data_IF_580990108582
#
_entry.id   IF_580990108582
#
_cell.length_a   1.000
_cell.length_b   1.000
_cell.length_c   1.000
_cell.angle_alpha   90.00
_cell.angle_beta   90.00
_cell.angle_gamma   90.00
#
_symmetry.space_group_name_H-M   'P 1'
#
loop_
_entity.id
_entity.type
_entity.pdbx_description
1 polymer ?
#
# COMPACT_ATOMS: atom_id res chain seq x y z
N UNK A 1 -10.87 16.71 -13.02
CA UNK A 1 -11.16 15.72 -13.59
C UNK A 1 -10.90 14.37 -12.29
N UNK A 2 -11.89 14.17 -11.87
CA UNK A 2 -11.75 12.75 -10.96
C UNK A 2 -11.14 11.85 -11.80
N UNK A 3 -9.90 11.38 -11.02
CA UNK A 3 -8.85 10.22 -11.50
C UNK A 3 -9.81 9.22 -11.87
N UNK A 4 -9.98 8.78 -12.94
CA UNK A 4 -10.62 7.10 -13.27
C UNK A 4 -9.89 6.17 -12.38
N UNK A 5 -10.63 4.76 -11.72
CA UNK A 5 -9.63 4.36 -11.24
C UNK A 5 -8.83 2.84 -11.86
N UNK A 6 -7.86 2.62 -11.84
CA UNK A 6 -7.51 1.84 -12.47
C UNK A 6 -7.48 0.34 -12.25
N UNK A 7 -7.65 -0.10 -10.54
CA UNK A 7 -8.41 -1.41 -10.44
C UNK A 7 -9.63 -1.17 -9.48
N UNK A 8 -10.62 -1.29 -9.45
CA UNK A 8 -12.06 -1.53 -8.84
C UNK A 8 -12.03 -2.84 -8.06
N UNK A 9 -12.36 -2.79 -6.86
CA UNK A 9 -13.25 -4.29 -6.17
C UNK A 9 -14.80 -3.74 -5.80
N UNK A 10 -15.85 -4.08 -6.11
CA UNK A 10 -16.97 -4.41 -5.65
C UNK A 10 -17.45 -5.78 -4.98
N UNK A 11 -17.76 -5.26 -4.19
CA UNK A 11 -18.41 -6.30 -2.62
C UNK A 11 -17.58 -7.47 -3.10
N UNK A 12 -16.34 -7.67 -2.72
CA UNK A 12 -15.82 -8.74 -3.06
C UNK A 12 -15.65 -9.30 -1.84
N UNK A 13 -15.43 -11.03 -1.91
CA UNK A 13 -15.95 -12.14 -0.62
C UNK A 13 -14.96 -13.30 -1.04
N UNK A 14 -14.45 -13.56 0.17
CA UNK A 14 -13.65 -15.09 -0.10
C UNK A 14 -13.52 -15.95 0.66
N UNK A 15 -14.22 -16.61 1.28
CA UNK A 15 -14.56 -17.92 2.18
C UNK A 15 -14.53 -19.11 1.55
N UNK A 16 -13.11 -19.48 2.48
CA UNK A 16 -12.66 -21.19 2.68
C UNK A 16 -13.52 -21.89 3.21
N UNK A 17 -14.20 -23.27 3.08
CA UNK A 17 -14.90 -24.49 3.47
C UNK A 17 -15.44 -24.83 2.41
N UNK A 18 -16.36 -26.06 2.57
CA UNK A 18 -17.31 -26.90 1.46
C UNK A 18 -18.00 -25.98 0.78
N UNK A 19 -18.26 -26.04 -0.41
CA UNK A 19 -18.95 -25.05 -0.84
C UNK A 19 -19.53 -23.62 -0.81
N UNK A 20 -18.52 -23.00 -0.85
CA UNK A 20 -18.39 -21.47 -0.07
C UNK A 20 -19.55 -20.88 -0.71
N UNK A 21 -19.67 -20.86 -2.66
CA UNK A 21 -20.53 -20.15 -3.09
C UNK A 21 -21.77 -20.06 -2.90
N UNK A 22 -22.62 -21.61 -2.55
CA UNK A 22 -23.80 -21.92 -2.34
C UNK A 22 -24.10 -21.42 -0.43
N UNK A 23 -23.20 -21.25 0.15
CA UNK A 23 -23.69 -21.03 1.35
C UNK A 23 -23.56 -19.47 1.53
N UNK A 24 -22.79 -18.52 0.66
CA UNK A 24 -22.94 -16.95 0.25
C UNK A 24 -24.65 -17.47 -0.18
N UNK A 25 -24.45 -17.91 -1.09
CA UNK A 25 -26.27 -17.39 -1.98
C UNK A 25 -26.81 -17.73 -1.08
N UNK A 26 -27.46 -18.98 0.00
CA UNK A 26 -28.46 -19.14 0.65
C UNK A 26 -28.41 -18.12 1.80
N UNK A 27 -27.38 -16.87 2.30
CA UNK A 27 -27.75 -15.90 2.93
C UNK A 27 -27.48 -14.92 2.27
N UNK A 28 -28.26 -14.94 0.84
CA UNK A 28 -28.01 -13.16 -0.24
C UNK A 28 -27.11 -12.47 0.09
N UNK A 29 -25.27 -13.79 0.11
CA UNK A 29 -24.18 -12.78 -0.06
C UNK A 29 -23.76 -12.02 1.26
N UNK A 30 -24.55 -12.01 2.40
CA UNK A 30 -24.61 -11.49 3.85
C UNK A 30 -24.56 -12.12 4.87
N UNK A 31 -23.83 -12.97 5.42
CA UNK A 31 -24.14 -13.95 6.51
C UNK A 31 -23.06 -12.64 7.39
N UNK A 32 -23.31 -13.50 9.00
CA UNK A 32 -23.60 -12.94 9.85
C UNK A 32 -21.77 -13.62 10.21
N UNK A 33 -20.91 -12.76 11.01
CA UNK A 33 -19.76 -13.62 11.13
C UNK A 33 -19.99 -14.81 12.27
N UNK A 34 -20.77 -14.51 12.94
CA UNK A 34 -21.14 -15.81 14.17
C UNK A 34 -21.57 -17.26 13.48
N UNK A 35 -22.47 -17.02 12.50
CA UNK A 35 -22.98 -17.95 11.17
C UNK A 35 -22.22 -18.53 10.74
N UNK A 36 -20.55 -17.79 9.78
CA UNK A 36 -20.06 -18.08 9.36
C UNK A 36 -19.28 -19.30 9.91
N UNK A 37 -18.55 -18.55 10.93
CA UNK A 37 -17.65 -19.86 12.23
C UNK A 37 -18.06 -20.73 12.64
N UNK A 38 -19.86 -20.37 12.56
CA UNK A 38 -20.48 -21.80 13.34
C UNK A 38 -20.34 -23.12 12.43
N UNK A 39 -20.82 -22.50 10.63
CA UNK A 39 -20.77 -23.45 10.22
C UNK A 39 -19.30 -24.34 9.13
N UNK A 40 -18.34 -23.75 9.98
CA UNK A 40 -16.76 -23.90 9.62
C UNK A 40 -16.35 -23.67 8.46
N UNK A 41 -16.95 -21.98 8.24
CA UNK A 41 -16.19 -21.48 7.35
C UNK A 41 -15.19 -20.45 7.87
N UNK A 42 -14.11 -20.19 7.15
CA UNK A 42 -12.94 -19.11 7.15
C UNK A 42 -13.13 -18.07 6.36
N UNK A 43 -13.65 -16.99 7.13
CA UNK A 43 -13.83 -15.76 6.49
C UNK A 43 -12.64 -14.81 5.86
N UNK A 44 -11.61 -14.81 4.82
CA UNK A 44 -10.71 -14.20 5.10
C UNK A 44 -11.00 -13.02 4.07
N UNK A 45 -11.98 -12.71 3.31
CA UNK A 45 -12.74 -11.28 2.91
C UNK A 45 -13.98 -11.11 2.46
N UNK A 46 -14.49 -10.70 3.23
CA UNK A 46 -16.34 -9.95 3.49
C UNK A 46 -16.36 -8.52 2.84
N UNK A 47 -17.05 -8.76 1.82
CA UNK A 47 -18.09 -7.75 1.39
C UNK A 47 -17.03 -6.25 1.27
N UNK A 48 -15.32 -6.92 0.90
CA UNK A 48 -14.39 -5.48 0.75
C UNK A 48 -14.95 -4.79 -0.88
N UNK A 49 -14.75 -3.79 -0.86
CA UNK A 49 -15.46 -2.71 -1.60
C UNK A 49 -14.27 -1.44 -1.90
N UNK A 50 -13.42 -1.34 -2.90
CA UNK A 50 -12.54 -0.25 -2.90
C UNK A 50 -11.92 0.09 -4.13
N UNK A 51 -11.11 1.59 -4.35
CA UNK A 51 -10.75 1.81 -5.67
C UNK A 51 -9.25 1.98 -5.55
N UNK A 52 -8.57 1.55 -6.53
CA UNK A 52 -7.18 1.98 -6.78
C UNK A 52 -6.65 2.71 -7.83
N UNK A 53 -6.26 4.00 -7.47
CA UNK A 53 -5.95 4.94 -8.86
C UNK A 53 -4.52 4.93 -9.11
N UNK A 54 -4.60 5.69 -10.34
CA UNK A 54 -3.12 5.81 -11.08
C UNK A 54 -2.10 6.56 -10.56
N UNK A 55 -1.25 5.59 -10.27
CA UNK A 55 0.24 6.27 -9.40
C UNK A 55 0.44 6.74 -8.27
N UNK A 56 -0.88 6.08 -8.00
CA UNK A 56 -1.26 5.61 -5.81
C UNK A 56 0.03 4.93 -5.29
N UNK A 57 0.09 5.15 -4.16
CA UNK A 57 0.47 3.65 -3.15
C UNK A 57 -0.16 3.58 -2.31
N UNK A 58 -1.40 2.37 -2.62
CA UNK A 58 -2.31 2.17 -1.47
C UNK A 58 -2.07 1.44 -0.58
N UNK A 59 -1.83 1.58 1.13
CA UNK A 59 -1.29 0.57 1.75
C UNK A 59 -2.13 -0.34 1.99
N UNK A 60 -2.13 -1.50 2.21
CA UNK A 60 -3.34 -2.13 3.34
C UNK A 60 -2.66 -3.15 4.62
N UNK A 61 -3.28 -2.49 5.94
CA UNK A 61 -2.68 -2.80 7.26
C UNK A 61 -3.61 -3.68 8.05
N UNK A 62 -3.39 -4.31 8.59
CA UNK A 62 -4.24 -4.84 9.42
C UNK A 62 -3.48 -5.93 10.36
N UNK A 63 -4.26 -6.65 11.59
CA UNK A 63 -3.20 -7.85 11.84
C UNK A 63 -3.40 -8.70 11.17
N UNK A 64 -2.62 -10.09 11.90
CA UNK A 64 -2.12 -11.38 10.95
C UNK A 64 -3.40 -11.67 11.09
N UNK A 65 -3.77 -12.76 9.90
CA UNK A 65 -5.13 -13.32 9.39
C UNK A 65 -5.99 -12.45 9.34
N UNK A 66 -5.97 -11.14 9.04
CA UNK A 66 -7.25 -10.11 8.59
C UNK A 66 -7.80 -10.27 7.27
N UNK A 67 -6.98 -10.76 6.59
CA UNK A 67 -7.09 -11.15 5.01
C UNK A 67 -6.42 -10.16 3.89
N UNK A 68 -5.71 -9.43 4.51
CA UNK A 68 -4.62 -8.62 3.28
C UNK A 68 -4.23 -9.18 2.07
N UNK A 69 -2.94 -10.79 2.35
CA UNK A 69 -2.83 -11.23 1.50
C UNK A 69 -3.99 -12.00 0.16
N UNK A 70 -4.88 -12.17 1.07
CA UNK A 70 -5.36 -12.56 0.44
C UNK A 70 -6.70 -11.80 -0.63
N UNK A 71 -6.67 -10.74 0.35
CA UNK A 71 -7.59 -10.02 -0.57
C UNK A 71 -6.83 -9.43 -2.27
N UNK A 72 -5.38 -9.17 -2.02
CA UNK A 72 -4.14 -8.80 -3.11
C UNK A 72 -4.43 -9.81 -4.13
N UNK A 73 -4.34 -11.00 -3.46
CA UNK A 73 -4.31 -12.49 -4.34
C UNK A 73 -5.82 -12.59 -4.94
N UNK A 74 -6.93 -12.32 -4.35
CA UNK A 74 -8.16 -12.18 -5.41
C UNK A 74 -8.03 -10.49 -5.99
N UNK A 75 -7.62 -9.75 -6.20
CA UNK A 75 -7.44 -8.45 -7.17
C UNK A 75 -6.15 -9.29 -8.17
N UNK A 76 -5.31 -9.62 -8.18
CA UNK A 76 -4.58 -10.41 -9.20
C UNK A 76 -4.80 -11.89 -9.45
N UNK A 77 -6.12 -12.03 -9.56
CA UNK A 77 -6.72 -13.44 -9.67
C UNK A 77 -6.03 -14.64 -9.28
N UNK A 78 -5.45 -14.39 -8.55
CA UNK A 78 -3.96 -15.93 -8.22
C UNK A 78 -4.74 -16.57 -7.44
N UNK A 79 -6.22 -15.89 -6.58
CA UNK A 79 -6.84 -16.67 -5.56
C UNK A 79 -8.39 -16.33 -6.44
N UNK A 80 -9.45 -17.30 -6.54
CA UNK A 80 -10.77 -16.79 -7.19
C UNK A 80 -11.48 -16.60 -6.13
N UNK A 81 -11.89 -15.26 -5.98
CA UNK A 81 -12.90 -14.85 -5.29
C UNK A 81 -14.10 -15.21 -5.15
N UNK A 82 -15.08 -15.96 -3.87
CA UNK A 82 -15.88 -16.61 -3.78
C UNK A 82 -17.33 -15.96 -4.44
N UNK A 83 -17.17 -14.23 -4.13
CA UNK A 83 -18.30 -13.59 -5.01
C UNK A 83 -17.67 -12.33 -5.44
N UNK A 84 -18.58 -11.29 -5.83
CA UNK A 84 -18.04 -10.16 -6.38
C UNK A 84 -17.37 -9.89 -7.52
N UNK A 85 -16.91 -8.56 -7.37
CA UNK A 85 -16.57 -8.43 -9.09
C UNK A 85 -14.83 -7.62 -9.11
N UNK A 86 -14.49 -7.72 -10.00
CA UNK A 86 -12.99 -7.15 -9.86
C UNK A 86 -12.79 -6.62 -10.92
N UNK A 87 -12.80 -5.58 -11.42
CA UNK A 87 -12.13 -4.56 -13.16
C UNK A 87 -10.80 -4.13 -12.66
N UNK A 88 -10.15 -4.45 -13.69
CA UNK A 88 -8.99 -3.80 -14.17
C UNK A 88 -8.55 -3.41 -15.31
N UNK A 89 -8.56 -1.80 -15.68
CA UNK A 89 -8.55 -1.13 -16.52
C UNK A 89 -10.20 -0.92 -17.54
N UNK A 90 -11.48 -1.11 -16.28
CA UNK A 90 -12.33 -1.73 -16.89
C UNK A 90 -12.89 -2.75 -17.24
N UNK A 91 -11.81 -3.68 -17.51
CA UNK A 91 -12.10 -5.12 -17.61
C UNK A 91 -12.33 -5.69 -16.51
N UNK A 92 -13.68 -6.43 -16.99
CA UNK A 92 -14.47 -7.20 -15.49
C UNK A 92 -12.98 -8.85 -15.62
N UNK A 93 -12.29 -9.07 -14.58
CA UNK A 93 -11.47 -9.66 -14.14
C UNK A 93 -11.89 -11.51 -13.92
N UNK A 94 -13.35 -11.43 -13.75
CA UNK A 94 -14.15 -12.26 -13.54
C UNK A 94 -14.71 -13.59 -14.68
N UNK A 95 -14.64 -12.74 -16.65
CA UNK A 95 -15.23 -12.69 -17.17
C UNK A 95 -14.04 -13.43 -18.24
N UNK A 96 -12.68 -13.20 -17.84
CA UNK A 96 -11.65 -13.57 -18.50
C UNK A 96 -11.11 -15.07 -18.70
N UNK A 97 -10.79 -15.39 -19.51
CA UNK A 97 -10.38 -16.66 -20.34
C UNK A 97 -9.17 -17.08 -19.19
N UNK A 98 -8.75 -18.13 -19.37
CA UNK A 98 -7.37 -18.12 -18.79
C UNK A 98 -6.00 -17.86 -19.23
N UNK A 99 -6.06 -17.71 -20.53
CA UNK A 99 -5.22 -17.26 -21.58
C UNK A 99 -5.15 -15.24 -21.63
N UNK A 100 -6.45 -15.17 -21.36
CA UNK A 100 -6.34 -13.44 -21.32
C UNK A 100 -5.74 -13.06 -19.83
N UNK A 101 -5.91 -13.96 -18.56
CA UNK A 101 -5.56 -13.02 -17.12
C UNK A 101 -4.37 -13.92 -17.43
N UNK A 102 -3.88 -14.62 -17.89
CA UNK A 102 -2.03 -14.82 -18.42
C UNK A 102 -1.44 -13.81 -18.92
N UNK A 103 -1.96 -13.49 -20.16
CA UNK A 103 -1.76 -12.30 -20.84
C UNK A 103 -1.41 -11.01 -19.90
N UNK A 104 -2.35 -10.66 -18.90
CA UNK A 104 -2.80 -9.12 -18.48
C UNK A 104 -1.18 -9.60 -16.88
N UNK A 105 -1.02 -10.84 -16.56
CA UNK A 105 -0.43 -10.86 -15.58
C UNK A 105 1.33 -11.01 -16.00
N UNK A 106 1.61 -11.03 -17.31
CA UNK A 106 2.89 -11.45 -17.49
C UNK A 106 2.77 -10.20 -18.36
N UNK A 107 2.36 -8.86 -18.77
CA UNK A 107 2.44 -8.26 -19.39
C UNK A 107 1.92 -6.43 -18.08
N UNK A 108 1.26 -6.92 -17.86
CA UNK A 108 0.81 -5.39 -16.65
C UNK A 108 0.95 -5.69 -14.98
N UNK A 109 0.97 -7.06 -14.61
CA UNK A 109 0.83 -6.93 -13.26
C UNK A 109 2.44 -7.89 -13.00
N UNK A 110 3.10 -6.77 -11.99
CA UNK A 110 3.86 -7.16 -11.04
C UNK A 110 3.48 -7.79 -9.71
N UNK A 111 4.63 -9.06 -8.94
CA UNK A 111 4.16 -9.21 -7.35
C UNK A 111 5.60 -9.57 -7.14
N UNK A 112 5.69 -9.03 -5.67
CA UNK A 112 6.56 -9.18 -4.77
C UNK A 112 6.38 -9.80 -3.31
N UNK A 113 6.26 -11.07 -3.22
CA UNK A 113 5.98 -12.18 -2.22
C UNK A 113 6.63 -11.94 -0.67
N UNK A 114 6.17 -12.35 0.37
CA UNK A 114 6.83 -11.72 1.56
C UNK A 114 8.20 -12.69 1.82
N UNK A 115 8.32 -14.10 1.35
CA UNK A 115 9.05 -14.65 1.14
C UNK A 115 9.97 -14.18 -0.08
N UNK A 116 10.93 -14.07 -0.76
CA UNK A 116 11.92 -13.61 -1.49
C UNK A 116 11.44 -14.18 -3.17
N UNK A 117 11.03 -15.74 -2.37
CA UNK A 117 10.41 -16.76 -3.76
C UNK A 117 11.45 -17.06 -5.23
N UNK A 118 12.73 -16.58 -4.60
CA UNK A 118 13.32 -16.62 -6.20
C UNK A 118 14.01 -17.79 -5.86
N UNK A 119 14.07 -18.82 -7.62
CA UNK A 119 14.87 -19.70 -7.89
C UNK A 119 16.23 -19.92 -7.63
N UNK A 120 16.64 -20.81 -6.85
CA UNK A 120 17.78 -21.20 -5.96
C UNK A 120 18.92 -21.79 -6.44
N UNK A 121 18.44 -22.27 -8.04
CA UNK A 121 19.34 -23.05 -8.96
C UNK A 121 19.41 -21.76 -9.89
N UNK A 122 19.09 -20.48 -10.05
CA UNK A 122 19.21 -19.83 -11.36
C UNK A 122 20.24 -18.66 -10.68
N UNK A 123 20.93 -17.74 -10.86
CA UNK A 123 21.49 -16.22 -10.67
C UNK A 123 20.81 -15.42 -11.06
N UNK A 124 20.99 -14.50 -10.23
CA UNK A 124 20.82 -12.54 -10.09
C UNK A 124 20.01 -12.55 -11.78
N UNK A 125 20.51 -12.41 -12.81
CA UNK A 125 20.29 -11.86 -14.14
C UNK A 125 19.43 -13.40 -14.16
N UNK A 126 19.69 -14.19 -13.79
CA UNK A 126 18.17 -15.41 -14.70
C UNK A 126 17.22 -15.06 -13.57
N UNK A 127 17.52 -14.67 -12.41
CA UNK A 127 16.37 -14.43 -12.10
C UNK A 127 14.92 -13.14 -12.20
N UNK A 128 15.92 -12.58 -12.65
CA UNK A 128 15.59 -10.98 -12.84
C UNK A 128 14.93 -10.84 -14.85
N UNK A 129 15.48 -11.90 -15.32
CA UNK A 129 15.06 -12.30 -16.86
C UNK A 129 13.95 -13.13 -17.14
N UNK A 130 13.76 -14.07 -15.71
CA UNK A 130 12.68 -15.02 -15.87
C UNK A 130 10.86 -14.24 -16.46
N UNK A 131 10.81 -13.24 -15.96
CA UNK A 131 9.22 -13.04 -16.70
C UNK A 131 9.85 -12.80 -18.29
N UNK A 132 10.40 -12.15 -18.63
CA UNK A 132 11.04 -11.54 -19.92
C UNK A 132 11.43 -13.15 -21.11
N UNK A 133 11.48 -14.00 -20.35
CA UNK A 133 11.80 -15.29 -20.91
C UNK A 133 10.15 -16.02 -21.04
N UNK A 134 9.50 -16.10 -19.98
CA UNK A 134 8.37 -16.57 -20.08
C UNK A 134 7.59 -15.87 -21.12
N UNK A 135 7.31 -14.48 -20.91
CA UNK A 135 7.23 -13.71 -22.69
C UNK A 135 7.77 -13.96 -23.75
N UNK A 136 8.46 -14.94 -24.06
CA UNK A 136 9.40 -15.76 -24.76
C UNK A 136 10.28 -14.27 -25.82
N UNK A 137 10.83 -13.82 -25.05
CA UNK A 137 11.86 -12.72 -25.46
C UNK A 137 13.07 -13.95 -25.62
N UNK A 138 13.77 -13.43 -26.96
CA UNK A 138 15.34 -13.61 -26.73
C UNK A 138 16.13 -13.55 -25.96
N UNK A 139 17.03 -14.49 -25.65
CA UNK A 139 18.14 -14.68 -24.45
C UNK A 139 18.78 -13.07 -23.77
N UNK A 140 19.36 -12.94 -25.34
CA UNK A 140 20.62 -11.34 -25.50
C UNK A 140 19.56 -10.01 -24.92
N UNK A 141 18.23 -10.30 -25.72
CA UNK A 141 17.21 -8.77 -25.28
C UNK A 141 16.67 -8.76 -23.40
N UNK A 142 16.54 -9.97 -23.20
CA UNK A 142 15.85 -10.21 -21.79
C UNK A 142 16.72 -10.25 -20.80
N UNK A 143 18.57 -10.18 -21.11
CA UNK A 143 19.55 -9.94 -20.08
C UNK A 143 20.10 -8.67 -20.29
N UNK A 144 19.53 -8.12 -21.45
CA UNK A 144 20.03 -6.46 -21.64
C UNK A 144 19.08 -6.00 -20.95
N UNK A 145 17.47 -5.97 -20.58
CA UNK A 145 16.86 -5.31 -20.03
C UNK A 145 17.51 -5.70 -18.26
N UNK A 146 17.47 -7.30 -17.89
CA UNK A 146 17.70 -7.51 -16.64
C UNK A 146 18.86 -6.47 -16.23
N UNK A 147 19.64 -6.63 -16.77
CA UNK A 147 21.14 -5.63 -16.70
C UNK A 147 20.85 -4.25 -16.22
N UNK A 148 19.50 -3.55 -16.87
CA UNK A 148 19.17 -2.38 -16.84
C UNK A 148 18.47 -2.27 -15.44
N UNK A 149 17.91 -3.14 -15.02
CA UNK A 149 17.26 -3.57 -13.47
C UNK A 149 17.76 -3.78 -12.77
N UNK A 150 19.63 -4.42 -12.55
CA UNK A 150 20.32 -4.97 -12.25
C UNK A 150 20.74 -3.61 -11.52
N UNK A 151 21.17 -2.94 -12.50
CA UNK A 151 21.39 -1.18 -12.41
C UNK A 151 20.43 -0.32 -11.21
N UNK A 152 19.55 -0.74 -11.67
CA UNK A 152 18.27 -0.12 -10.86
C UNK A 152 17.74 -0.21 -9.77
N UNK A 153 18.08 -1.32 -9.30
CA UNK A 153 18.15 -1.90 -8.00
C UNK A 153 19.57 -2.12 -7.05
N UNK A 154 20.51 -1.60 -7.97
CA UNK A 154 21.62 -1.53 -7.07
C UNK A 154 22.36 -2.39 -7.16
N UNK A 155 22.16 -4.02 -8.20
CA UNK A 155 22.78 -5.22 -7.61
C UNK A 155 24.16 -5.34 -8.57
N UNK A 156 24.76 -4.23 -8.99
CA UNK A 156 25.98 -4.50 -10.38
C UNK A 156 27.24 -5.24 -9.74
N UNK A 157 27.52 -6.23 -10.57
CA UNK A 157 28.77 -6.60 -9.98
C UNK A 157 28.23 -8.89 -9.23
N UNK A 158 27.12 -8.34 -8.98
CA UNK A 158 26.43 -9.66 -8.85
C UNK A 158 25.53 -10.13 -9.69
N UNK A 159 25.69 -10.05 -10.94
CA UNK A 159 24.66 -10.59 -11.81
C UNK A 159 24.79 -12.14 -11.69
N UNK A 160 26.09 -12.58 -11.79
CA UNK A 160 26.14 -13.97 -11.64
C UNK A 160 26.45 -14.93 -10.47
N UNK A 161 25.82 -13.90 -9.24
CA UNK A 161 25.67 -14.90 -8.01
C UNK A 161 23.99 -15.60 -8.14
N UNK A 162 24.30 -16.60 -7.31
CA UNK A 162 22.92 -17.37 -6.42
C UNK A 162 22.58 -16.58 -5.71
N UNK A 163 21.30 -16.78 -5.24
CA UNK A 163 20.95 -16.43 -4.58
C UNK A 163 21.06 -16.57 -2.42
N UNK A 164 21.73 -17.71 -2.72
CA UNK A 164 22.12 -17.98 -1.27
C UNK A 164 23.72 -17.71 -0.82
N UNK A 165 24.15 -17.04 -1.83
CA UNK A 165 25.34 -16.16 -1.80
C UNK A 165 25.03 -14.70 -1.50
N UNK A 166 23.75 -14.41 -1.52
CA UNK A 166 23.09 -12.86 -0.97
C UNK A 166 22.30 -12.81 0.53
N UNK A 167 22.93 -11.48 0.84
CA UNK A 167 22.54 -11.12 1.62
C UNK A 167 20.73 -10.75 1.75
N UNK A 168 20.15 -10.77 3.12
CA UNK A 168 18.43 -10.99 2.85
C UNK A 168 18.28 -9.82 1.93
N UNK A 169 18.97 -8.36 2.12
CA UNK A 169 18.31 -7.25 1.59
C UNK A 169 18.70 -7.32 -0.15
N UNK A 170 19.72 -8.04 -0.53
CA UNK A 170 20.19 -8.30 -1.88
C UNK A 170 19.26 -8.97 -2.42
N UNK A 171 18.59 -10.45 -1.94
CA UNK A 171 17.55 -11.30 -2.40
C UNK A 171 16.29 -10.25 -2.36
N UNK A 172 15.96 -9.87 -1.49
CA UNK A 172 14.98 -8.46 -1.39
C UNK A 172 14.92 -7.73 -2.76
N UNK A 173 15.93 -7.03 -2.98
CA UNK A 173 16.45 -6.69 -4.62
C UNK A 173 16.17 -7.67 -5.68
N UNK A 174 16.58 -8.46 -5.97
CA UNK A 174 16.25 -9.49 -6.74
C UNK A 174 15.37 -9.53 -6.74
N UNK A 175 14.30 -9.95 -5.91
CA UNK A 175 12.67 -10.11 -6.22
C UNK A 175 12.25 -8.78 -6.86
N UNK A 176 12.36 -7.96 -6.29
CA UNK A 176 11.75 -6.35 -6.27
C UNK A 176 12.50 -6.06 -7.85
N UNK A 177 13.27 -6.70 -8.45
CA UNK A 177 14.12 -6.45 -9.90
C UNK A 177 13.22 -6.86 -10.88
N UNK A 178 13.16 -8.62 -10.40
CA UNK A 178 12.42 -9.32 -11.14
C UNK A 178 11.20 -8.96 -11.65
N UNK A 179 10.09 -8.40 -10.45
CA UNK A 179 9.18 -7.72 -10.38
C UNK A 179 8.83 -6.27 -11.20
N UNK A 180 9.91 -5.97 -11.51
CA UNK A 180 10.26 -4.54 -12.54
C UNK A 180 10.26 -5.06 -13.77
N UNK A 181 10.72 -5.92 -13.93
CA UNK A 181 11.48 -6.32 -15.35
C UNK A 181 10.68 -6.45 -16.80
N UNK A 182 9.14 -7.07 -16.20
CA UNK A 182 8.36 -6.65 -17.19
C UNK A 182 7.59 -5.38 -17.47
N UNK A 183 8.43 -4.27 -16.76
CA UNK A 183 7.66 -2.55 -16.37
C UNK A 183 6.23 -2.58 -16.22
N UNK A 184 5.66 -3.38 -14.91
CA UNK A 184 3.87 -3.38 -14.84
C UNK A 184 3.56 -2.30 -14.67
N UNK A 185 2.44 -2.32 -15.17
CA UNK A 185 1.64 -1.13 -14.15
C UNK A 185 0.74 -1.29 -13.15
N UNK A 186 0.79 -2.35 -12.30
CA UNK A 186 -0.47 -2.39 -11.35
C UNK A 186 1.22 -3.05 -10.61
N UNK A 187 1.45 -2.72 -9.35
CA UNK A 187 2.81 -3.59 -8.26
C UNK A 187 2.03 -3.98 -7.62
N UNK A 188 2.13 -5.26 -6.76
CA UNK A 188 1.94 -6.03 -5.87
C UNK A 188 2.75 -6.07 -4.93
N UNK A 189 2.98 -5.46 -3.57
CA UNK A 189 3.50 -6.16 -2.69
C UNK A 189 3.45 -6.89 -1.65
N UNK A 190 3.34 -8.02 -0.96
CA UNK A 190 3.11 -8.64 0.29
C UNK A 190 4.08 -9.11 1.51
N UNK A 191 4.41 -8.26 1.51
CA UNK A 191 4.86 -7.22 3.49
C UNK A 191 6.61 -7.77 2.69
N UNK A 192 6.90 -6.89 1.79
CA UNK A 192 8.58 -7.13 1.23
C UNK A 192 9.41 -6.86 1.87
N UNK A 193 9.66 -6.39 3.47
CA UNK A 193 10.22 -6.05 3.98
C UNK A 193 10.72 -6.35 5.45
N UNK A 194 9.23 -7.56 6.05
CA UNK A 194 8.94 -8.12 6.87
C UNK A 194 10.39 -8.97 7.55
N UNK A 195 10.29 -9.43 6.40
CA UNK A 195 11.90 -10.29 6.68
C UNK A 195 13.12 -9.54 6.72
N UNK A 196 13.31 -8.37 6.77
CA UNK A 196 14.74 -7.41 6.69
C UNK A 196 14.95 -7.14 8.51
N UNK A 197 15.84 -7.03 9.14
CA UNK A 197 16.54 -6.43 10.13
C UNK A 197 16.28 -4.62 9.65
N UNK A 198 16.14 -4.27 10.87
CA UNK A 198 15.36 -2.83 10.80
C UNK A 198 16.46 -1.60 10.34
N UNK A 199 17.75 -1.84 10.19
CA UNK A 199 18.39 -0.89 9.58
C UNK A 199 18.28 -1.17 7.83
N UNK A 200 18.29 -2.60 7.30
CA UNK A 200 18.24 -2.58 6.26
C UNK A 200 16.81 -2.35 5.65
N UNK A 201 15.67 -2.84 6.38
CA UNK A 201 14.53 -2.23 6.30
C UNK A 201 13.97 -0.47 5.63
N UNK A 202 14.76 -0.27 6.49
CA UNK A 202 15.03 1.10 6.34
C UNK A 202 15.23 2.06 4.96
N UNK A 203 16.50 1.19 4.59
CA UNK A 203 17.48 1.93 3.61
C UNK A 203 16.84 0.96 2.23
N UNK A 204 16.30 0.05 2.67
CA UNK A 204 15.28 -0.55 1.43
C UNK A 204 14.46 0.35 0.73
N UNK A 205 13.51 0.72 2.18
CA UNK A 205 11.80 1.93 1.58
C UNK A 205 12.73 3.14 1.36
N UNK A 206 13.86 3.77 1.62
CA UNK A 206 14.55 4.71 0.94
C UNK A 206 14.68 4.43 -0.62
N UNK A 207 15.15 3.25 -1.18
CA UNK A 207 14.96 2.91 -2.08
C UNK A 207 14.20 2.41 -2.96
N UNK A 208 13.35 2.33 -2.33
CA UNK A 208 11.94 1.60 -2.92
C UNK A 208 11.33 2.70 -3.33
N UNK A 209 11.07 4.08 -2.72
CA UNK A 209 10.65 5.56 -3.01
C UNK A 209 11.58 5.76 -3.95
N UNK A 210 12.86 6.17 -3.93
CA UNK A 210 13.35 6.38 -4.79
C UNK A 210 12.96 5.79 -6.79
N UNK A 211 12.62 4.35 -6.59
CA UNK A 211 12.25 3.87 -7.63
C UNK A 211 11.06 4.40 -8.01
N UNK A 212 9.83 4.32 -7.16
CA UNK A 212 8.43 4.53 -7.56
C UNK A 212 8.25 6.17 -7.93
N UNK A 213 9.58 6.89 -7.29
CA UNK A 213 9.38 8.49 -7.68
C UNK A 213 9.50 8.59 -9.30
N UNK A 214 10.56 7.64 -9.53
CA UNK A 214 11.26 7.52 -11.23
C UNK A 214 10.51 6.51 -12.06
N UNK A 215 9.40 5.63 -11.56
CA UNK A 215 8.72 4.21 -12.17
C UNK A 215 7.01 5.13 -12.40
N UNK A 216 7.07 5.94 -11.49
CA UNK A 216 5.52 6.27 -11.07
C UNK A 216 4.54 5.30 -11.27
N UNK A 217 4.58 3.78 -10.96
CA UNK A 217 3.56 2.53 -10.81
C UNK A 217 2.48 2.80 -9.62
N UNK A 218 1.52 2.35 -10.49
CA UNK A 218 0.28 1.86 -9.36
C UNK A 218 0.61 1.09 -8.40
N UNK A 219 0.53 1.08 -6.78
CA UNK A 219 1.27 0.23 -6.06
C UNK A 219 -0.18 -0.29 -5.29
N UNK A 220 -0.25 -1.65 -4.96
CA UNK A 220 -0.91 -1.86 -3.24
C UNK A 220 0.66 -2.53 -2.88
N UNK A 221 0.26 -2.11 -1.52
CA UNK A 221 1.25 -2.49 -0.77
C UNK A 221 0.92 -3.09 0.50
N UNK A 222 1.12 -4.58 1.38
CA UNK A 222 0.73 -4.74 2.22
C UNK A 222 2.30 -4.67 3.24
N UNK A 223 1.52 -4.22 4.96
CA UNK A 223 2.43 -4.54 6.22
C UNK A 223 1.74 -3.99 7.25
N UNK A 224 2.09 -4.71 8.13
CA UNK A 224 1.61 -5.00 9.41
C UNK A 224 2.33 -3.15 10.37
N UNK A 225 3.63 -2.88 9.57
CA UNK A 225 4.44 -1.34 10.19
C UNK A 225 3.45 -0.06 9.72
N UNK A 226 3.15 0.51 11.05
CA UNK A 226 2.10 1.43 10.12
C UNK A 226 3.21 2.77 10.40
N UNK A 227 4.63 2.64 10.64
CA UNK A 227 5.92 3.59 10.62
C UNK A 227 6.13 3.75 8.73
N UNK A 228 6.30 1.80 8.12
CA UNK A 228 6.08 1.66 6.84
C UNK A 228 5.27 2.18 6.43
N UNK A 229 3.84 2.49 6.74
CA UNK A 229 2.60 2.78 5.87
C UNK A 229 2.61 4.12 5.73
N UNK A 230 2.90 5.51 6.81
CA UNK A 230 2.97 6.91 7.11
C UNK A 230 4.00 7.10 5.68
N UNK A 231 5.11 6.54 5.20
CA UNK A 231 6.37 7.01 5.02
C UNK A 231 5.99 6.46 3.35
N UNK A 232 4.89 5.32 3.32
CA UNK A 232 4.64 5.22 1.59
C UNK A 232 3.44 5.60 1.26
N UNK A 233 2.43 5.13 1.65
CA UNK A 233 1.72 5.62 1.63
C UNK A 233 0.80 7.28 0.46
N UNK A 234 0.07 6.60 0.11
CA UNK A 234 -1.22 7.93 -0.39
C UNK A 234 -2.28 7.75 0.51
N UNK A 235 -2.77 6.29 0.65
CA UNK A 235 -4.18 6.01 1.25
C UNK A 235 -3.49 4.71 2.29
N UNK A 236 -4.23 4.46 3.29
CA UNK A 236 -4.30 3.12 4.02
C UNK A 236 -5.70 2.76 4.26
N UNK A 237 -5.17 1.77 3.89
CA UNK A 237 -6.76 0.42 4.19
C UNK A 237 -6.43 0.01 5.48
N UNK A 238 -7.38 -0.20 6.42
CA UNK A 238 -7.61 -0.92 7.63
C UNK A 238 -8.57 -2.11 7.68
N UNK A 239 -7.91 -2.86 7.71
CA UNK A 239 -8.57 -4.79 7.66
C UNK A 239 -8.64 -4.97 8.99
N UNK A 240 -9.72 -5.69 9.37
CA UNK A 240 -10.45 -6.76 10.20
C UNK A 240 -11.20 -7.56 10.16
N UNK A 241 -10.93 -8.46 10.51
CA UNK A 241 -11.74 -10.05 10.25
C UNK A 241 -12.09 -10.17 9.20
N UNK A 242 -11.26 -10.12 7.79
CA UNK A 242 -12.11 -10.16 6.34
C UNK A 242 -12.43 -8.77 6.17
N UNK A 243 -13.15 -8.20 6.85
CA UNK A 243 -13.48 -6.62 6.63
C UNK A 243 -12.64 -5.25 6.14
N UNK A 244 -13.06 -5.01 5.36
CA UNK A 244 -12.38 -3.47 5.32
C UNK A 244 -13.21 -1.97 6.28
N UNK A 245 -12.59 -1.85 7.38
CA UNK A 245 -12.87 -0.95 8.44
C UNK A 245 -13.10 0.27 8.11
N UNK A 246 -11.43 1.11 7.52
CA UNK A 246 -11.52 2.50 7.03
C UNK A 246 -10.17 2.43 6.09
N UNK A 247 -11.12 3.78 4.84
CA UNK A 247 -10.05 4.14 4.12
C UNK A 247 -9.82 5.43 3.65
N UNK A 248 -8.19 5.91 4.34
CA UNK A 248 -8.22 7.19 4.16
C UNK A 248 -6.52 7.76 4.47
N UNK A 249 -6.61 9.40 3.90
CA UNK A 249 -5.19 9.35 4.60
C UNK A 249 -4.65 9.10 5.91
N UNK A 250 -3.21 8.98 5.62
CA UNK A 250 -2.52 8.30 7.19
C UNK A 250 -3.50 9.90 8.34
N UNK A 251 -4.03 11.22 7.85
CA UNK A 251 -4.35 12.24 8.82
C UNK A 251 -6.01 11.84 8.76
N UNK A 252 -6.69 11.22 7.83
CA UNK A 252 -7.58 11.31 8.38
C UNK A 252 -8.18 10.41 9.39
N UNK A 253 -7.04 9.08 9.33
CA UNK A 253 -6.90 7.58 10.57
C UNK A 253 -6.99 8.14 11.75
N UNK A 254 -6.52 9.10 12.27
CA UNK A 254 -5.57 10.16 12.95
C UNK A 254 -6.81 11.14 13.74
N UNK A 255 -7.64 11.73 13.08
CA UNK A 255 -8.61 12.77 12.79
C UNK A 255 -10.13 12.13 13.35
N UNK A 256 -10.31 11.20 12.47
CA UNK A 256 -11.40 10.48 12.51
C UNK A 256 -11.55 8.93 12.13
N UNK A 257 -11.14 8.63 13.22
CA UNK A 257 -10.90 6.52 13.81
C UNK A 257 -12.29 6.55 13.21
N UNK A 258 -12.92 5.22 12.56
CA UNK A 258 -13.97 4.73 12.25
C UNK A 258 -14.10 4.16 13.10
N UNK A 259 -13.73 3.37 14.00
CA UNK A 259 -14.30 2.53 15.23
C UNK A 259 -13.12 2.96 16.23
N UNK A 260 -13.76 2.45 17.66
CA UNK A 260 -12.19 2.01 18.54
C UNK A 260 -10.92 1.36 18.49
N UNK A 261 -11.10 -0.10 17.55
CA UNK A 261 -10.39 -0.75 16.81
C UNK A 261 -8.98 0.52 15.67
N UNK A 262 -9.53 0.66 15.04
CA UNK A 262 -8.86 2.08 13.77
C UNK A 262 -8.20 3.41 14.78
N UNK A 263 -8.79 3.80 16.38
CA UNK A 263 -8.39 4.54 17.40
C UNK A 263 -7.41 3.92 17.69
N UNK A 264 -7.35 2.77 18.70
CA UNK A 264 -6.42 2.03 19.13
C UNK A 264 -4.68 2.08 18.35
N UNK A 265 -5.21 1.21 17.14
CA UNK A 265 -4.51 1.36 16.24
C UNK A 265 -3.67 2.43 15.62
N UNK A 266 -4.10 3.77 15.62
CA UNK A 266 -3.32 4.87 15.60
C UNK A 266 -2.95 5.77 16.87
N UNK A 267 -2.93 4.83 18.02
CA UNK A 267 -2.66 5.45 19.78
C UNK A 267 -1.05 6.05 19.34
N UNK A 268 -0.19 5.47 19.22
CA UNK A 268 1.03 5.29 19.29
C UNK A 268 1.69 6.31 18.28
N UNK A 269 0.67 7.04 17.35
CA UNK A 269 1.42 7.74 15.98
C UNK A 269 1.86 8.97 16.25
N UNK A 270 3.15 9.14 16.17
CA UNK A 270 3.90 10.59 16.16
C UNK A 270 2.89 12.03 15.40
N UNK A 271 2.22 12.15 16.28
CA UNK A 271 0.65 13.30 15.13
C UNK A 271 1.32 14.70 15.05
N UNK A 272 1.83 15.09 15.82
CA UNK A 272 3.12 16.18 15.35
C UNK A 272 3.81 15.98 13.58
N UNK A 273 4.15 14.83 13.35
CA UNK A 273 4.36 14.58 11.82
C UNK A 273 3.74 14.53 10.90
N UNK A 274 2.80 14.30 11.19
CA UNK A 274 1.29 13.39 10.16
C UNK A 274 0.18 14.51 10.12
N UNK A 275 -0.19 15.16 11.03
CA UNK A 275 -1.16 16.57 10.73
C UNK A 275 -0.97 17.70 10.57
N UNK A 276 -1.35 18.38 9.54
CA UNK A 276 -1.34 19.50 9.06
C UNK A 276 -1.82 20.57 9.75
N UNK A 277 -1.26 21.42 9.49
CA UNK A 277 -1.93 23.13 10.56
C UNK A 277 -3.25 23.15 9.83
N UNK A 278 -4.15 23.01 8.82
CA UNK A 278 -5.30 23.48 8.97
C UNK A 278 -6.12 22.19 9.88
N UNK A 279 -5.82 21.17 9.90
CA UNK A 279 -6.70 20.07 10.64
C UNK A 279 -7.10 20.23 12.07
N UNK A 280 -5.83 21.12 13.20
CA UNK A 280 -5.66 21.27 14.32
C UNK A 280 -5.96 22.44 14.42
N UNK A 281 -6.13 24.13 13.48
CA UNK A 281 -6.55 25.19 13.36
C UNK A 281 -7.63 25.69 14.04
N UNK A 282 -7.64 26.53 14.62
CA UNK A 282 -8.85 27.49 15.02
C UNK A 282 -9.17 28.08 13.85
N UNK A 283 -10.70 28.23 13.64
CA UNK A 283 -11.19 29.46 12.04
C UNK A 283 -11.15 30.28 12.64
N UNK A 284 -10.92 30.70 13.81
CA UNK A 284 -11.20 31.82 14.12
C UNK A 284 -9.63 32.63 13.53
N UNK A 285 -10.07 34.06 12.75
CA UNK A 285 -8.80 34.52 12.75
C UNK A 285 -8.48 35.61 13.70
N UNK A 286 -6.90 35.91 13.80
CA UNK A 286 -6.49 36.90 14.89
C UNK A 286 -5.75 37.57 13.78
N UNK A 287 -5.77 38.88 13.47
CA UNK A 287 -5.30 39.89 12.44
C UNK A 287 -4.24 40.08 12.61
N UNK A 288 -2.90 40.22 14.20
CA UNK A 288 -2.66 41.05 14.66
C UNK A 288 -0.99 40.02 15.03
N UNK A 289 -0.92 39.18 14.39
CA UNK A 289 0.22 38.17 14.79
C UNK A 289 1.14 38.58 13.32
N UNK A 290 2.52 38.75 13.71
CA UNK A 290 3.70 39.34 12.09
C UNK A 290 4.17 38.09 12.18
N UNK A 291 3.74 36.68 12.62
CA UNK A 291 4.57 35.85 12.13
C UNK A 291 2.78 34.63 11.79
N UNK A 292 3.41 34.41 10.28
CA UNK A 292 2.68 33.33 9.63
C UNK A 292 2.77 31.88 9.40
N UNK A 293 2.08 30.76 9.31
CA UNK A 293 2.32 29.33 9.07
C UNK A 293 1.51 29.37 7.71
N UNK A 294 1.81 28.30 6.81
CA UNK A 294 0.83 27.88 5.46
C UNK A 294 0.03 26.70 6.00
N UNK A 295 -1.43 26.66 5.73
CA UNK A 295 -2.20 25.64 6.29
C UNK A 295 -2.01 24.09 6.02
N UNK A 296 -0.94 23.99 4.93
CA UNK A 296 -0.53 22.85 4.21
C UNK A 296 0.60 22.48 5.12
N UNK A 297 1.39 23.29 5.62
CA UNK A 297 2.90 22.42 6.36
C UNK A 297 1.98 21.52 7.87
N UNK A 298 2.85 20.80 7.79
CA UNK A 298 3.14 19.67 8.85
C UNK A 298 2.87 20.34 10.20
N UNK A 299 2.64 20.05 11.38
CA UNK A 299 2.70 20.69 12.80
C UNK A 299 4.02 20.93 13.15
N UNK A 300 5.24 19.29 13.05
CA UNK A 300 6.53 19.81 13.60
C UNK A 300 7.05 20.78 12.85
N UNK A 301 6.80 21.02 11.52
CA UNK A 301 7.53 21.71 11.04
C UNK A 301 7.60 23.68 11.66
N UNK A 302 6.45 23.42 12.07
CA UNK A 302 5.85 25.12 12.46
C UNK A 302 5.43 25.42 14.30
N UNK A 303 6.50 23.86 14.72
CA UNK A 303 5.91 23.88 16.38
C UNK A 303 6.88 24.76 17.03
N UNK A 304 8.16 25.19 16.51
CA UNK A 304 9.41 26.07 17.05
C UNK A 304 8.61 27.23 16.74
N UNK A 305 8.27 27.84 15.56
CA UNK A 305 7.55 29.16 15.35
C UNK A 305 6.42 29.27 16.27
N UNK A 306 5.20 28.24 16.57
CA UNK A 306 4.17 28.54 17.64
C UNK A 306 4.59 28.46 18.64
N UNK A 307 5.99 27.80 19.18
CA UNK A 307 6.21 27.84 20.56
C UNK A 307 6.95 29.00 21.19
N UNK A 308 7.59 30.03 20.13
CA UNK A 308 8.45 31.27 20.41
C UNK A 308 7.50 32.37 20.39
N UNK A 309 6.34 32.58 19.58
CA UNK A 309 5.14 33.32 18.78
C UNK A 309 3.63 33.16 19.91
N UNK A 310 3.87 31.78 20.81
CA UNK A 310 2.92 31.81 21.31
C UNK A 310 1.51 31.24 20.44
N UNK A 311 1.15 32.28 19.78
CA UNK A 311 0.02 32.09 18.77
C UNK A 311 1.02 32.74 17.36
N UNK A 312 0.08 32.01 16.20
CA UNK A 312 0.43 32.48 14.79
C UNK A 312 -0.80 32.25 13.45
N UNK A 313 -0.57 33.06 12.49
CA UNK A 313 -1.68 32.87 11.89
C UNK A 313 -1.65 31.93 10.49
N UNK A 314 -2.84 31.53 10.42
CA UNK A 314 -2.63 30.71 9.54
C UNK A 314 -3.03 30.75 8.19
N UNK A 315 -2.29 30.59 6.65
CA UNK A 315 -2.52 31.42 5.22
C UNK A 315 -2.57 30.33 4.27
N UNK A 316 -3.38 30.61 3.45
CA UNK A 316 -3.51 29.72 2.52
C UNK A 316 -2.63 30.16 0.87
N UNK A 317 -2.81 29.03 0.40
CA UNK A 317 -1.59 29.75 -1.34
C UNK A 317 -1.57 31.07 -1.47
N UNK A 318 -2.59 31.81 -1.16
CA UNK A 318 -2.93 32.96 -1.43
C UNK A 318 -2.55 34.10 -0.68
N UNK A 319 -1.97 33.48 0.68
CA UNK A 319 -1.60 34.36 1.23
C UNK A 319 -2.69 34.78 2.14
N UNK A 320 -3.95 34.33 2.32
CA UNK A 320 -5.40 35.26 2.84
C UNK A 320 -5.03 34.08 4.38
N UNK A 321 -5.04 35.14 4.94
CA UNK A 321 -5.54 34.33 6.54
C UNK A 321 -6.85 33.53 6.64
N UNK A 322 -6.49 31.93 7.07
CA UNK A 322 -7.85 30.96 6.58
C UNK A 322 -8.06 31.02 8.19
N UNK A 323 -6.94 31.09 9.11
CA UNK A 323 -7.31 30.63 10.45
C UNK A 323 -6.45 31.27 11.47
N UNK A 324 -5.99 30.55 12.46
CA UNK A 324 -5.02 31.05 13.50
C UNK A 324 -4.47 29.32 13.86
N UNK A 325 -3.57 29.68 15.01
CA UNK A 325 -2.57 27.98 15.38
C UNK A 325 -1.88 28.23 16.90
N UNK A 326 -2.38 27.89 17.94
CA UNK A 326 -1.96 28.54 19.24
C UNK A 326 -1.03 27.04 19.97
N UNK A 327 -0.04 27.44 20.58
CA UNK A 327 -0.05 26.58 21.32
C UNK A 327 -0.93 25.47 22.31
N UNK A 328 -1.61 25.79 22.83
CA UNK A 328 -2.61 25.17 23.83
C UNK A 328 -3.37 24.10 22.83
N UNK A 329 -3.75 24.99 21.20
CA UNK A 329 -4.44 23.96 20.59
C UNK A 329 -3.27 22.64 20.10
N UNK A 330 -1.73 23.14 19.97
CA UNK A 330 -0.87 22.09 19.15
C UNK A 330 -0.46 21.27 20.72
N UNK A 331 -0.93 21.62 22.15
CA UNK A 331 -0.75 20.07 22.96
C UNK A 331 -1.88 19.55 23.40
N UNK A 332 -3.20 19.89 22.89
CA UNK A 332 -3.92 19.12 23.05
C UNK A 332 -4.27 18.16 22.24
N UNK A 333 -3.64 19.13 20.72
CA UNK A 333 -3.58 17.73 20.18
C UNK A 333 -2.69 16.48 20.17
N UNK A 334 -1.29 16.77 20.23
CA UNK A 334 0.09 15.74 20.69
C UNK A 334 -0.36 14.94 21.93
N UNK A 335 -0.94 15.52 22.97
CA UNK A 335 -1.04 14.47 24.41
C UNK A 335 -2.34 13.83 24.46
N UNK A 336 -3.18 14.09 23.17
CA UNK A 336 -4.34 12.72 23.25
C UNK A 336 -3.98 11.76 22.24
#
# INVERSE_FOLDING_TARGET
>A
MSKSPKLICKNVWKLYGDKPKEFLHKYNNNPDQEIIKQNGYIQAIRNASLEVYENEILVIMGLSGSGKSTLVRCMSRLVDPTSGEIFFENIDMGKLSKNELIEIRRHKMGMVFQHFALFPHRTVIENIAFPLEVQGINKKEREKSALEIIELVGLEGREDYFPKELSGGQQQRVGIGRSLAVKPELWFLDEPFSALDPLIRKEMQNEFLKIQNTLKKTIIFITHDFDEAIKLADRIIIMNEGKIVQIGSPEDLIMKPADDYVKEFTKDLPRERLLSVKSIMDNKKYPNNSTTVYKDEKIFSVLEKVLSEGSVSVIDKSNNIVGSLNKETISKFINN
#
